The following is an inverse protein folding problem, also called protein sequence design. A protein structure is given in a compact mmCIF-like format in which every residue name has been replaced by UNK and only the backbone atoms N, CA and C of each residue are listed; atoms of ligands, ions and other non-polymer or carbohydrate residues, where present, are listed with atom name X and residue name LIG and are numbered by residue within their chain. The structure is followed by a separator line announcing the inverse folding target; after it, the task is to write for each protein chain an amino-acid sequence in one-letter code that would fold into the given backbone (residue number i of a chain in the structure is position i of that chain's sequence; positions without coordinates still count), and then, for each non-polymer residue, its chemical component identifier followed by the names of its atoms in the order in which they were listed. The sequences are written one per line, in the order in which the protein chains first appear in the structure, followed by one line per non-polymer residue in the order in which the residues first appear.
data_IF_663331519331
#
_entry.id   IF_663331519331
#
_cell.length_a   1.000
_cell.length_b   1.000
_cell.length_c   1.000
_cell.angle_alpha   90.00
_cell.angle_beta   90.00
_cell.angle_gamma   90.00
#
_symmetry.space_group_name_H-M   'P 1'
#
loop_
_entity.id
_entity.type
_entity.pdbx_description
1 polymer ?
#
# COMPACT_ATOMS: atom_id res chain seq x y z
N UNK A 1 41.16 31.30 57.60
CA UNK A 1 40.21 30.29 57.02
C UNK A 1 40.40 30.87 55.32
N UNK A 2 41.36 30.06 55.15
CA UNK A 2 41.71 30.48 53.48
C UNK A 2 40.19 29.79 52.83
N UNK A 3 39.74 30.45 52.33
CA UNK A 3 38.29 30.13 51.32
C UNK A 3 39.14 29.08 49.91
N UNK A 4 38.81 28.34 50.05
CA UNK A 4 38.94 27.16 49.17
C UNK A 4 38.63 27.50 47.78
N UNK A 5 39.34 28.48 47.25
CA UNK A 5 38.91 29.27 45.77
C UNK A 5 39.38 28.00 45.02
N UNK A 6 41.02 27.47 45.37
CA UNK A 6 41.65 25.78 44.34
C UNK A 6 40.57 25.29 44.18
N UNK A 7 39.68 24.45 45.17
CA UNK A 7 38.55 23.77 44.72
C UNK A 7 37.65 24.18 44.00
N UNK A 8 37.25 25.61 44.42
CA UNK A 8 35.91 26.17 43.46
C UNK A 8 36.41 26.15 42.31
N UNK A 9 38.01 26.62 41.73
CA UNK A 9 38.21 26.32 40.26
C UNK A 9 38.22 25.26 39.94
N UNK A 10 38.92 23.82 40.79
CA UNK A 10 38.73 22.84 40.20
C UNK A 10 37.26 22.08 39.90
N UNK A 11 36.29 22.40 40.76
CA UNK A 11 35.57 22.51 40.40
C UNK A 11 34.42 22.86 39.10
N UNK A 12 34.61 24.13 39.03
CA UNK A 12 34.49 24.93 37.98
C UNK A 12 34.82 24.74 36.82
N UNK A 13 36.14 24.08 36.84
CA UNK A 13 36.57 23.37 35.10
C UNK A 13 36.41 22.24 35.04
N UNK A 14 35.68 21.31 36.16
CA UNK A 14 35.32 19.99 35.78
C UNK A 14 33.95 20.12 35.52
N UNK A 15 33.26 20.94 35.84
CA UNK A 15 31.48 21.65 35.13
C UNK A 15 31.61 21.59 34.08
N UNK A 16 32.83 22.58 33.14
CA UNK A 16 33.25 22.72 32.12
C UNK A 16 33.30 21.65 31.49
N UNK A 17 33.81 20.94 31.73
CA UNK A 17 34.39 19.61 30.61
C UNK A 17 33.12 18.74 30.69
N UNK A 18 32.56 18.84 31.74
CA UNK A 18 31.53 17.66 31.56
C UNK A 18 30.54 18.45 30.62
N UNK A 19 30.16 19.63 30.40
CA UNK A 19 28.84 20.31 29.73
C UNK A 19 29.83 20.40 28.47
N UNK A 20 30.90 20.82 27.92
CA UNK A 20 31.82 20.47 26.45
C UNK A 20 31.30 19.37 26.27
N UNK A 21 32.04 17.56 26.83
CA UNK A 21 31.45 16.84 26.70
C UNK A 21 30.60 16.61 26.00
N UNK A 22 28.96 17.15 27.01
CA UNK A 22 27.51 16.85 27.04
C UNK A 22 27.47 17.52 25.46
N UNK A 23 28.19 18.89 24.93
CA UNK A 23 27.77 19.76 24.26
C UNK A 23 28.47 19.07 22.76
N UNK A 24 29.18 18.41 22.57
CA UNK A 24 30.33 17.53 21.48
C UNK A 24 29.23 16.00 21.52
N UNK A 25 28.71 15.17 22.44
CA UNK A 25 28.45 13.84 22.51
C UNK A 25 26.75 14.74 21.86
N UNK A 26 25.84 15.91 22.22
CA UNK A 26 24.50 16.12 21.53
C UNK A 26 24.73 16.39 19.77
N UNK A 27 25.88 17.20 19.62
CA UNK A 27 25.98 17.94 18.23
C UNK A 27 26.34 16.53 17.64
N UNK A 28 27.17 15.69 18.26
CA UNK A 28 27.82 14.36 17.15
C UNK A 28 26.43 13.38 16.94
N UNK A 29 25.79 13.34 17.50
CA UNK A 29 24.26 12.52 17.56
C UNK A 29 23.07 13.57 16.83
N UNK A 30 22.98 14.77 16.73
CA UNK A 30 22.09 15.24 16.06
C UNK A 30 22.53 15.11 14.18
N UNK A 31 23.34 15.28 13.93
CA UNK A 31 24.12 15.15 12.49
C UNK A 31 23.52 13.94 12.57
N UNK A 32 23.94 12.80 12.90
CA UNK A 32 23.85 11.70 12.54
C UNK A 32 21.91 11.22 12.45
N UNK A 33 21.60 11.84 13.27
CA UNK A 33 19.89 11.94 13.48
C UNK A 33 19.35 12.36 12.14
N UNK A 34 19.65 13.77 11.86
CA UNK A 34 18.96 14.28 11.01
C UNK A 34 19.64 13.78 9.13
N UNK A 35 20.79 13.21 9.21
CA UNK A 35 21.10 11.75 8.29
C UNK A 35 20.06 11.13 8.29
N UNK A 36 20.06 10.52 8.91
CA UNK A 36 19.38 9.03 9.03
C UNK A 36 18.12 9.53 8.68
N UNK A 37 17.57 10.93 9.08
CA UNK A 37 15.79 11.21 8.81
C UNK A 37 15.82 11.43 7.21
N UNK A 38 16.98 11.95 6.74
CA UNK A 38 17.04 12.66 5.36
C UNK A 38 17.48 11.30 4.39
N UNK A 39 18.17 10.23 5.06
CA UNK A 39 18.18 9.12 4.40
C UNK A 39 16.72 8.67 3.92
N UNK A 40 16.59 7.98 5.07
CA UNK A 40 14.81 7.72 4.68
C UNK A 40 13.89 8.42 4.24
N UNK A 41 13.58 9.67 4.01
CA UNK A 41 12.90 10.56 3.34
C UNK A 41 12.88 10.63 1.81
N UNK A 42 14.10 10.70 1.37
CA UNK A 42 14.83 9.94 -0.18
C UNK A 42 14.40 8.93 -0.39
N UNK A 43 14.63 7.73 0.49
CA UNK A 43 14.08 6.70 0.27
C UNK A 43 12.96 6.47 -0.14
N UNK A 44 12.08 6.92 0.96
CA UNK A 44 10.58 7.16 0.99
C UNK A 44 10.17 7.50 -0.68
N UNK A 45 10.48 9.21 -0.47
CA UNK A 45 10.42 10.05 -1.91
C UNK A 45 10.81 9.08 -2.85
N UNK A 46 11.74 8.15 -3.28
CA UNK A 46 12.18 7.78 -4.42
C UNK A 46 11.25 6.23 -4.86
N UNK A 47 10.66 5.73 -3.60
CA UNK A 47 8.98 4.86 -3.87
C UNK A 47 8.45 5.16 -3.90
N UNK A 48 8.05 6.34 -3.75
CA UNK A 48 6.95 6.82 -4.28
C UNK A 48 6.60 7.19 -5.69
N UNK A 49 7.85 7.71 -5.97
CA UNK A 49 7.89 8.37 -7.88
C UNK A 49 7.87 6.74 -8.34
N UNK A 50 8.70 5.77 -7.78
CA UNK A 50 8.62 4.35 -8.68
C UNK A 50 7.37 4.15 -9.03
N UNK A 51 6.33 4.06 -7.54
CA UNK A 51 5.17 3.14 -7.78
C UNK A 51 4.01 4.51 -8.68
N UNK A 52 4.78 5.40 -9.15
CA UNK A 52 3.63 6.26 -10.11
C UNK A 52 3.99 6.19 -11.78
N UNK A 53 5.25 5.80 -11.97
CA UNK A 53 5.40 4.83 -13.37
C UNK A 53 4.86 3.53 -13.68
N UNK A 54 3.44 3.05 -13.04
CA UNK A 54 3.20 2.31 -13.65
C UNK A 54 2.32 2.25 -15.52
N UNK A 55 3.16 1.04 -16.33
CA UNK A 55 3.00 1.21 -17.73
C UNK A 55 1.34 0.43 -17.88
N UNK A 56 0.72 0.73 -18.32
CA UNK A 56 -0.33 0.77 -18.29
C UNK A 56 -1.01 -0.07 -19.76
N UNK A 57 -2.07 -0.93 -19.34
CA UNK A 57 -2.49 -2.06 -20.76
C UNK A 57 -2.94 -1.09 -21.77
N UNK A 58 -2.29 -1.48 -22.93
CA UNK A 58 -3.23 -0.64 -24.10
C UNK A 58 -4.71 -0.81 -24.43
N UNK A 59 -5.29 -2.14 -23.94
CA UNK A 59 -6.52 -2.32 -23.79
C UNK A 59 -6.87 -2.01 -22.25
N UNK A 60 -7.88 -1.04 -22.49
CA UNK A 60 -8.62 -0.65 -21.12
C UNK A 60 -9.66 -1.68 -21.13
N UNK A 61 -10.32 -2.07 -22.57
CA UNK A 61 -12.03 -1.97 -22.24
C UNK A 61 -12.22 -4.02 -22.12
N UNK A 62 -12.60 -4.34 -21.04
CA UNK A 62 -13.03 -5.86 -21.58
C UNK A 62 -13.95 -6.07 -22.71
N UNK A 63 -13.86 -7.03 -23.35
CA UNK A 63 -15.10 -7.34 -24.38
C UNK A 63 -16.22 -7.85 -23.54
N UNK A 64 -17.43 -7.97 -24.59
CA UNK A 64 -18.44 -8.24 -24.32
C UNK A 64 -18.52 -9.84 -23.74
N UNK A 65 -18.17 -10.66 -24.37
CA UNK A 65 -17.82 -11.85 -24.10
C UNK A 65 -16.91 -12.38 -22.39
N UNK A 66 -15.94 -11.02 -22.33
CA UNK A 66 -14.80 -11.57 -21.22
C UNK A 66 -15.72 -11.15 -19.80
N UNK A 67 -16.89 -9.38 -20.22
CA UNK A 67 -17.74 -8.86 -19.02
C UNK A 67 -19.20 -10.05 -19.11
N UNK A 68 -19.49 -10.78 -19.81
CA UNK A 68 -20.24 -11.76 -19.42
C UNK A 68 -19.95 -13.10 -18.67
N UNK A 69 -18.61 -13.83 -18.93
CA UNK A 69 -17.71 -14.73 -18.40
C UNK A 69 -17.58 -14.27 -16.68
N UNK A 70 -16.84 -12.92 -16.77
CA UNK A 70 -16.73 -12.54 -15.13
C UNK A 70 -18.09 -12.35 -14.26
N UNK A 71 -19.18 -12.04 -14.87
CA UNK A 71 -20.42 -12.04 -14.25
C UNK A 71 -21.09 -12.99 -14.23
N UNK A 72 -20.80 -14.25 -14.92
CA UNK A 72 -21.10 -15.62 -14.76
C UNK A 72 -20.12 -16.25 -13.57
N UNK A 73 -18.71 -16.21 -13.63
CA UNK A 73 -18.11 -16.87 -12.81
C UNK A 73 -18.09 -15.94 -11.40
N UNK A 74 -18.55 -14.99 -11.42
CA UNK A 74 -19.32 -14.32 -10.04
C UNK A 74 -20.52 -14.51 -9.57
N UNK A 75 -21.44 -15.46 -10.10
CA UNK A 75 -22.98 -15.46 -9.83
C UNK A 75 -23.66 -14.39 -10.14
N UNK A 76 -23.59 -13.24 -10.77
CA UNK A 76 -24.13 -12.36 -11.32
C UNK A 76 -24.37 -11.46 -9.85
N UNK A 77 -23.67 -11.85 -8.48
CA UNK A 77 -23.17 -11.29 -7.67
C UNK A 77 -21.82 -10.23 -7.30
N UNK A 78 -21.95 -9.12 -6.65
CA UNK A 78 -20.81 -7.87 -6.31
C UNK A 78 -19.91 -9.04 -5.29
N UNK A 79 -19.05 -8.87 -5.99
CA UNK A 79 -17.45 -9.37 -4.82
C UNK A 79 -16.85 -8.49 -4.09
N UNK A 80 -17.59 -7.63 -4.24
CA UNK A 80 -16.69 -6.21 -3.27
C UNK A 80 -16.84 -6.96 -1.32
N UNK A 81 -15.18 -6.27 -0.52
CA UNK A 81 -16.01 -6.80 0.49
C UNK A 81 -17.12 -5.84 1.17
N UNK A 82 -17.45 -6.33 2.48
CA UNK A 82 -18.39 -5.81 3.35
C UNK A 82 -18.22 -6.26 4.69
N UNK A 83 -17.82 -5.00 5.59
CA UNK A 83 -18.21 -5.77 7.01
C UNK A 83 -16.72 -6.13 7.39
N UNK A 84 -15.63 -5.62 7.15
CA UNK A 84 -14.49 -5.44 7.30
C UNK A 84 -13.60 -6.44 6.09
N UNK A 85 -14.55 -7.01 5.45
CA UNK A 85 -14.14 -8.21 4.76
C UNK A 85 -14.31 -9.60 4.51
N UNK A 86 -15.25 -9.74 6.04
CA UNK A 86 -16.29 -10.58 5.75
C UNK A 86 -16.91 -11.04 5.12
N UNK A 87 -17.30 -10.46 4.77
CA UNK A 87 -18.97 -10.71 3.56
C UNK A 87 -18.24 -10.22 2.66
N UNK A 88 -19.10 -10.45 1.30
CA UNK A 88 -19.80 -9.67 0.00
C UNK A 88 -20.89 -8.99 0.35
N UNK A 89 -20.73 -8.03 -0.70
CA UNK A 89 -21.73 -6.86 -0.79
C UNK A 89 -23.18 -8.27 -1.86
N UNK A 90 -24.54 -7.98 -0.82
CA UNK A 90 -25.57 -8.71 -1.23
C UNK A 90 -26.31 -8.49 -2.22
N UNK A 91 -26.16 -7.43 -2.99
CA UNK A 91 -26.18 -6.94 -4.32
C UNK A 91 -25.85 -7.63 -5.49
N UNK A 92 -26.43 -7.46 -6.90
CA UNK A 92 -26.50 -7.93 -7.99
C UNK A 92 -25.25 -7.16 -8.54
N UNK A 93 -23.79 -7.95 -9.34
CA UNK A 93 -22.96 -7.23 -9.69
C UNK A 93 -23.76 -6.36 -11.34
N UNK A 94 -22.92 -5.01 -11.55
CA UNK A 94 -23.89 -4.44 -12.42
C UNK A 94 -22.70 -4.27 -13.62
N UNK A 95 -21.53 -3.78 -12.87
CA UNK A 95 -19.83 -3.64 -13.79
C UNK A 95 -19.46 -4.26 -13.58
N UNK A 96 -18.58 -4.62 -14.77
CA UNK A 96 -17.48 -5.86 -14.91
C UNK A 96 -16.14 -4.78 -14.84
N UNK A 97 -14.98 -4.74 -13.62
CA UNK A 97 -13.99 -3.82 -13.44
C UNK A 97 -12.91 -4.51 -13.44
N UNK A 98 -11.68 -3.58 -13.29
CA UNK A 98 -10.19 -4.23 -12.87
C UNK A 98 -10.16 -4.33 -11.43
N UNK A 99 -10.05 -5.52 -11.25
CA UNK A 99 -10.06 -5.39 -9.13
C UNK A 99 -8.63 -4.57 -8.97
N UNK A 100 -7.18 -4.67 -9.65
CA UNK A 100 -5.81 -3.65 -9.49
C UNK A 100 -6.40 -2.53 -10.97
N UNK A 101 -6.70 -1.43 -10.44
CA UNK A 101 -7.25 -0.21 -11.47
C UNK A 101 -6.13 -0.08 -12.44
N UNK A 102 -6.58 -0.26 -14.16
CA UNK A 102 -6.00 0.01 -15.09
C UNK A 102 -4.98 1.09 -14.96
N UNK A 103 -5.28 2.21 -14.36
CA UNK A 103 -4.46 3.72 -13.87
C UNK A 103 -3.59 3.77 -13.32
N UNK A 104 -3.36 1.96 -12.47
CA UNK A 104 -2.44 1.60 -11.74
C UNK A 104 -1.38 0.66 -12.30
N UNK A 105 -1.55 0.54 -13.29
CA UNK A 105 -1.14 -0.92 -13.96
C UNK A 105 -1.37 -2.12 -13.89
N UNK A 106 -2.80 -1.74 -13.68
CA UNK A 106 -4.19 -3.28 -13.82
C UNK A 106 -3.76 -3.50 -15.33
N UNK A 107 -3.61 -5.23 -15.51
CA UNK A 107 -4.27 -5.86 -16.75
C UNK A 107 -5.18 -5.78 -17.07
N UNK A 108 -5.42 -5.76 -18.36
CA UNK A 108 -7.35 -6.33 -18.91
C UNK A 108 -7.53 -7.46 -18.96
N UNK A 109 -7.50 -8.45 -18.07
CA UNK A 109 -7.34 -9.77 -18.38
C UNK A 109 -8.67 -10.05 -17.44
N UNK A 110 -8.55 -11.74 -17.46
CA UNK A 110 -9.83 -12.52 -16.76
C UNK A 110 -9.70 -12.69 -14.89
N UNK A 111 -8.46 -12.65 -14.93
CA UNK A 111 -7.56 -12.78 -13.47
C UNK A 111 -7.56 -11.48 -13.06
N UNK A 112 -7.36 -10.46 -13.61
CA UNK A 112 -7.76 -8.90 -12.86
C UNK A 112 -9.07 -8.47 -12.92
N UNK A 113 -10.31 -9.42 -13.52
CA UNK A 113 -11.86 -9.05 -13.60
C UNK A 113 -12.34 -8.90 -12.53
N UNK A 114 -13.40 -8.48 -11.64
CA UNK A 114 -14.44 -8.38 -11.02
C UNK A 114 -15.50 -7.79 -11.36
N UNK A 115 -16.68 -8.38 -10.94
CA UNK A 115 -17.75 -8.16 -10.52
C UNK A 115 -17.87 -7.61 -9.20
N UNK A 116 -18.68 -6.27 -9.86
CA UNK A 116 -19.33 -5.23 -8.51
C UNK A 116 -20.52 -4.54 -9.13
N UNK A 117 -21.50 -3.83 -7.91
CA UNK A 117 -22.29 -3.38 -8.03
C UNK A 117 -22.18 -1.56 -8.36
N UNK A 118 -22.77 -0.42 -8.73
CA UNK A 118 -22.51 0.49 -9.35
C UNK A 118 -21.91 1.16 -7.87
N UNK A 119 -22.42 1.47 -6.52
CA UNK A 119 -22.06 1.64 -5.27
C UNK A 119 -20.83 1.54 -4.99
N UNK A 120 -20.45 -0.04 -4.84
CA UNK A 120 -19.19 -0.57 -4.61
C UNK A 120 -18.26 -0.14 -5.38
N UNK A 121 -18.16 -0.61 -6.40
CA UNK A 121 -17.52 0.14 -7.97
C UNK A 121 -17.21 1.34 -7.74
N UNK A 122 -17.97 2.18 -7.36
CA UNK A 122 -17.96 3.80 -7.57
C UNK A 122 -16.74 3.97 -6.09
N UNK A 123 -17.06 3.52 -5.08
CA UNK A 123 -15.98 3.64 -3.89
C UNK A 123 -15.13 3.37 -4.26
N UNK A 124 -14.94 2.08 -4.56
CA UNK A 124 -13.07 1.09 -4.68
C UNK A 124 -12.23 2.15 -5.52
N UNK A 125 -13.10 3.41 -6.71
CA UNK A 125 -12.60 4.10 -7.63
C UNK A 125 -11.24 3.46 -7.88
N UNK A 126 -9.97 4.45 -8.01
CA UNK A 126 -8.84 4.12 -8.76
C UNK A 126 -7.77 3.24 -7.35
N UNK A 127 -8.83 2.64 -6.42
CA UNK A 127 -7.66 2.59 -4.47
C UNK A 127 -6.90 0.76 -5.12
N UNK A 128 -5.81 0.73 -4.89
CA UNK A 128 -5.24 -0.20 -4.96
C UNK A 128 -5.66 -1.35 -4.14
N UNK A 129 -5.86 -2.43 -4.15
CA UNK A 129 -6.65 -3.03 -3.43
C UNK A 129 -5.56 -3.83 -2.45
N UNK A 130 -5.92 -3.88 -0.74
CA UNK A 130 -5.02 -4.39 -0.19
C UNK A 130 -4.28 -6.02 -0.24
N UNK A 131 -3.48 -6.62 0.46
CA UNK A 131 -2.82 -8.00 0.80
C UNK A 131 -4.34 -8.95 1.08
N UNK A 132 -4.53 -8.16 2.23
CA UNK A 132 -5.56 -8.64 3.00
C UNK A 132 -7.32 -8.81 2.06
N UNK A 133 -7.64 -7.66 1.02
CA UNK A 133 -8.56 -7.48 0.59
C UNK A 133 -8.73 -8.38 -0.69
N UNK A 134 -7.32 -8.22 -1.42
CA UNK A 134 -7.28 -9.82 -1.91
C UNK A 134 -7.02 -11.26 -1.42
N UNK A 135 -6.92 -11.33 -0.62
CA UNK A 135 -6.74 -12.88 0.47
C UNK A 135 -8.26 -12.91 0.76
N UNK A 136 -9.15 -12.11 0.99
CA UNK A 136 -10.53 -12.32 1.29
C UNK A 136 -11.33 -12.37 0.53
N UNK A 137 -11.02 -11.69 -0.53
CA UNK A 137 -11.90 -12.19 -2.04
C UNK A 137 -11.15 -13.44 -2.55
N UNK A 138 -10.09 -14.16 -2.49
CA UNK A 138 -9.74 -15.50 -2.84
C UNK A 138 -10.24 -16.22 -2.33
N UNK A 139 -9.99 -16.14 -0.87
CA UNK A 139 -10.61 -17.45 0.14
C UNK A 139 -12.36 -17.35 -0.33
N UNK A 140 -12.70 -16.34 -0.52
CA UNK A 140 -14.54 -16.25 -0.91
C UNK A 140 -14.49 -17.04 -2.08
N UNK A 141 -14.05 -17.11 -3.21
CA UNK A 141 -13.70 -17.21 -4.79
C UNK A 141 -14.02 -18.91 -4.55
N UNK A 142 -12.89 -19.40 -3.56
CA UNK A 142 -13.07 -21.18 -3.50
C UNK A 142 -14.36 -21.23 -3.34
N UNK A 143 -15.60 -21.01 -2.90
CA UNK A 143 -17.16 -21.27 -3.12
C UNK A 143 -17.57 -20.91 -4.05
N UNK A 144 -17.36 -20.41 -5.11
CA UNK A 144 -18.15 -20.39 -6.50
C UNK A 144 -17.81 -19.97 -7.67
N UNK A 145 -16.43 -19.78 -7.64
CA UNK A 145 -15.43 -19.67 -9.09
C UNK A 145 -15.62 -21.12 -9.42
N UNK A 146 -15.99 -21.70 -10.69
CA UNK A 146 -15.48 -22.67 -11.79
C UNK A 146 -13.74 -23.09 -11.38
N UNK A 147 -13.81 -24.29 -11.19
CA UNK A 147 -12.81 -25.64 -11.20
C UNK A 147 -11.92 -25.19 -12.42
N UNK A 148 -10.29 -25.46 -11.93
CA UNK A 148 -9.51 -25.14 -12.70
C UNK A 148 -9.31 -23.39 -13.23
N UNK A 149 -9.76 -22.51 -12.53
CA UNK A 149 -10.08 -21.06 -12.64
C UNK A 149 -9.34 -20.40 -11.70
N UNK A 150 -8.24 -19.47 -11.66
CA UNK A 150 -7.21 -19.24 -10.71
C UNK A 150 -8.52 -18.25 -10.04
N UNK A 151 -8.38 -18.65 -8.54
CA UNK A 151 -9.66 -18.02 -7.52
C UNK A 151 -8.88 -16.69 -7.47
N UNK A 152 -7.15 -16.42 -7.05
CA UNK A 152 -7.02 -15.17 -6.38
C UNK A 152 -7.17 -14.22 -7.60
N UNK A 153 -7.70 -12.77 -7.44
CA UNK A 153 -7.93 -11.69 -7.99
C UNK A 153 -7.22 -10.98 -7.97
N UNK A 154 -6.66 -10.27 -9.75
CA UNK A 154 -5.42 -9.14 -9.91
C UNK A 154 -4.33 -9.85 -10.78
N UNK A 155 -4.41 -9.20 -11.97
CA UNK A 155 -2.78 -9.06 -12.90
C UNK A 155 -2.46 -7.96 -13.14
N UNK A 156 -1.30 -7.42 -12.71
CA UNK A 156 -0.46 -6.22 -13.03
C UNK A 156 -0.33 -6.44 -14.52
N UNK A 157 -0.28 -5.40 -15.58
CA UNK A 157 0.47 -4.80 -16.90
C UNK A 157 1.85 -5.43 -16.77
N UNK A 158 2.43 -6.60 -17.38
CA UNK A 158 3.83 -6.58 -17.70
C UNK A 158 4.30 -6.06 -18.56
N UNK A 159 4.36 -5.32 -19.25
CA UNK A 159 4.58 -4.61 -20.32
C UNK A 159 4.76 -5.38 -21.34
N UNK A 160 5.34 -5.26 -23.00
CA UNK A 160 6.12 -5.41 -23.66
C UNK A 160 7.37 -4.89 -23.91
#
# INVERSE_FOLDING_TARGET
MDLDIDALIDRAGSLIDVIGTAITWLSAHTMATLLLVAVLAVIIFARTIARRTSTTDPTRLFTSDQRREGMVRAENRCEMPKFFGLTRCRRRAEHGDHFFPWSRGGATTMDNYVAACAKCNLAKSNHVPTRLTTFLIAMRRRRYFPDGIPIRPGQRYQGV
#
